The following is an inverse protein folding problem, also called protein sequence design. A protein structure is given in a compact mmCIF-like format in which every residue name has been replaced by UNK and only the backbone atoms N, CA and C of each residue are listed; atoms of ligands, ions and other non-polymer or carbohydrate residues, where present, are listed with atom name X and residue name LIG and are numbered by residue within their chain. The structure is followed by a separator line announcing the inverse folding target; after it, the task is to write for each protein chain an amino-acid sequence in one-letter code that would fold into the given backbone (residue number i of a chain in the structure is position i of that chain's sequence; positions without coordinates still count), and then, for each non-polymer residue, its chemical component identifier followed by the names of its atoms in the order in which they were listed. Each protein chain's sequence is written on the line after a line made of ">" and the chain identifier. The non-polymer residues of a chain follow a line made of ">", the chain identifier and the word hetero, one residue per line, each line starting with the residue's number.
data_IF_278306431071
#
_entry.id   IF_278306431071
#
_cell.length_a   1.000
_cell.length_b   1.000
_cell.length_c   1.000
_cell.angle_alpha   90.00
_cell.angle_beta   90.00
_cell.angle_gamma   90.00
#
_symmetry.space_group_name_H-M   'P 1'
#
loop_
_entity.id
_entity.type
_entity.pdbx_description
1 polymer ?
#
# COMPACT_ATOMS: atom_id res chain seq x y z
N UNK A 1 -21.51 23.06 9.27
CA UNK A 1 -22.25 21.97 9.37
C UNK A 1 -23.09 21.80 10.46
N UNK A 2 -24.62 22.84 10.82
CA UNK A 2 -24.87 23.09 11.49
C UNK A 2 -26.11 24.24 11.31
N UNK A 3 -26.92 23.58 9.89
CA UNK A 3 -28.21 24.15 9.48
C UNK A 3 -29.07 23.49 9.65
N UNK A 4 -29.06 22.04 10.47
CA UNK A 4 -29.90 20.96 11.21
C UNK A 4 -30.63 21.73 11.83
N UNK A 5 -31.65 21.37 12.28
CA UNK A 5 -32.67 21.92 13.86
C UNK A 5 -33.08 20.16 14.27
N UNK A 6 -32.51 19.92 15.42
CA UNK A 6 -32.35 18.76 16.52
C UNK A 6 -33.43 18.69 17.31
N UNK A 7 -34.51 19.70 17.30
CA UNK A 7 -35.34 20.39 18.18
C UNK A 7 -36.33 19.34 17.77
N UNK A 8 -36.76 19.33 16.25
CA UNK A 8 -37.51 18.89 15.20
C UNK A 8 -37.68 17.31 16.13
N UNK A 9 -36.47 16.48 15.93
CA UNK A 9 -36.60 15.29 16.49
C UNK A 9 -36.09 15.10 18.17
N UNK A 10 -35.62 15.85 18.80
CA UNK A 10 -35.09 15.43 20.40
C UNK A 10 -35.00 16.57 20.91
N UNK A 11 -36.31 16.85 21.33
CA UNK A 11 -36.33 18.09 21.63
C UNK A 11 -36.03 18.59 23.33
N UNK A 12 -36.46 17.38 23.99
CA UNK A 12 -36.10 16.86 25.54
C UNK A 12 -34.57 17.07 25.71
N UNK A 13 -33.46 16.78 24.98
CA UNK A 13 -32.23 16.54 25.13
C UNK A 13 -31.84 17.74 24.67
N UNK A 14 -32.38 18.17 23.89
CA UNK A 14 -31.34 19.59 23.64
C UNK A 14 -31.76 20.68 24.51
N UNK A 15 -33.20 20.73 25.11
CA UNK A 15 -33.63 21.78 26.21
C UNK A 15 -32.70 21.53 27.35
N UNK A 16 -32.02 20.29 27.56
CA UNK A 16 -31.49 20.00 28.48
C UNK A 16 -29.82 20.68 28.37
N UNK A 17 -29.76 20.09 27.18
CA UNK A 17 -28.17 20.58 26.42
C UNK A 17 -28.07 22.38 26.52
N UNK A 18 -28.87 22.85 26.17
CA UNK A 18 -29.27 24.23 26.17
C UNK A 18 -29.15 25.18 27.72
N UNK A 19 -29.78 24.51 28.50
CA UNK A 19 -29.83 24.79 30.19
C UNK A 19 -28.48 24.61 30.99
N UNK A 20 -27.24 23.33 29.97
CA UNK A 20 -25.78 23.14 31.00
C UNK A 20 -25.01 24.30 30.20
N UNK A 21 -24.01 24.55 30.85
CA UNK A 21 -22.71 25.49 30.62
C UNK A 21 -21.99 24.15 29.54
N UNK A 22 -21.46 24.94 28.63
CA UNK A 22 -20.26 23.87 27.51
C UNK A 22 -19.57 23.27 28.91
N UNK A 23 -18.98 22.27 28.92
CA UNK A 23 -17.99 21.78 29.29
C UNK A 23 -16.38 22.66 29.76
N UNK A 24 -15.97 22.99 28.97
CA UNK A 24 -14.90 23.74 29.20
C UNK A 24 -15.16 24.80 30.27
N UNK A 25 -16.22 25.54 29.88
CA UNK A 25 -16.84 26.80 31.09
C UNK A 25 -16.65 25.80 32.68
N UNK A 26 -17.88 25.01 32.10
CA UNK A 26 -17.62 24.42 33.98
C UNK A 26 -16.77 23.68 34.49
N UNK A 27 -15.33 23.27 33.79
CA UNK A 27 -14.21 23.09 34.25
C UNK A 27 -13.25 23.96 34.62
N UNK A 28 -13.09 25.23 33.90
CA UNK A 28 -12.72 26.41 33.88
C UNK A 28 -13.62 27.16 35.38
N UNK A 29 -14.88 26.96 35.88
CA UNK A 29 -15.13 27.47 37.16
C UNK A 29 -15.15 26.71 37.95
N UNK A 30 -14.70 25.42 37.90
CA UNK A 30 -14.11 24.83 39.13
C UNK A 30 -12.63 25.01 39.30
N UNK A 31 -11.90 25.14 38.57
CA UNK A 31 -10.32 25.20 38.71
C UNK A 31 -10.27 26.87 38.68
N UNK A 32 -10.54 27.60 38.82
CA UNK A 32 -11.13 29.26 39.55
C UNK A 32 -11.31 28.62 40.53
N UNK A 33 -12.43 28.61 40.99
CA UNK A 33 -12.84 27.56 42.64
C UNK A 33 -12.31 26.82 43.35
N UNK A 34 -11.33 26.23 42.78
CA UNK A 34 -10.20 25.24 43.45
C UNK A 34 -9.17 26.39 43.56
N UNK A 35 -8.84 27.48 43.15
CA UNK A 35 -7.74 28.36 43.64
C UNK A 35 -6.36 28.40 42.73
N UNK A 36 -6.43 27.46 41.60
CA UNK A 36 -5.52 26.98 40.87
C UNK A 36 -4.90 27.62 39.61
N UNK A 37 -6.01 28.28 39.08
CA UNK A 37 -5.64 29.49 38.17
C UNK A 37 -6.89 30.98 37.89
N UNK A 38 -6.55 32.03 37.81
CA UNK A 38 -6.79 33.21 37.55
C UNK A 38 -7.69 33.15 37.01
N UNK A 39 -9.39 33.56 36.99
CA UNK A 39 -9.99 34.08 35.56
C UNK A 39 -9.34 35.02 34.45
N UNK A 40 -8.68 35.80 34.67
CA UNK A 40 -8.10 36.99 33.80
C UNK A 40 -7.07 36.06 33.41
N UNK A 41 -6.33 35.31 33.66
CA UNK A 41 -5.18 34.09 32.75
C UNK A 41 -6.04 33.22 31.87
N UNK A 42 -7.35 33.01 31.96
CA UNK A 42 -7.69 32.05 31.16
C UNK A 42 -8.67 32.80 30.27
N UNK A 43 -9.06 34.11 30.41
CA UNK A 43 -9.76 34.96 29.67
C UNK A 43 -9.01 35.69 28.36
N UNK A 44 -7.66 35.59 28.69
CA UNK A 44 -6.34 36.08 27.97
C UNK A 44 -5.90 34.82 27.13
N UNK A 45 -5.86 33.99 27.73
CA UNK A 45 -5.60 32.57 26.80
C UNK A 45 -6.84 32.18 25.65
N UNK A 46 -7.66 32.03 25.72
CA UNK A 46 -8.88 32.02 24.74
C UNK A 46 -8.75 33.09 23.66
N UNK A 47 -8.63 34.33 24.54
CA UNK A 47 -8.35 35.89 23.58
C UNK A 47 -6.97 35.49 22.75
N UNK A 48 -6.01 34.95 22.99
CA UNK A 48 -4.80 34.90 22.52
C UNK A 48 -5.02 33.72 21.17
N UNK A 49 -5.42 32.22 22.13
CA UNK A 49 -6.00 31.33 20.72
C UNK A 49 -6.94 31.70 19.46
N UNK A 50 -8.45 32.93 20.35
CA UNK A 50 -8.70 33.34 18.76
C UNK A 50 -8.22 34.22 18.02
N UNK A 51 -7.57 34.73 18.65
CA UNK A 51 -6.37 35.89 17.33
C UNK A 51 -5.66 35.35 16.84
N UNK A 52 -4.97 34.04 17.08
CA UNK A 52 -3.96 33.12 16.63
C UNK A 52 -5.01 32.73 14.89
N UNK A 53 -5.90 32.09 15.83
CA UNK A 53 -7.19 31.54 14.52
C UNK A 53 -7.54 32.61 13.34
N UNK A 54 -7.72 34.04 13.94
CA UNK A 54 -8.01 35.00 12.72
C UNK A 54 -6.38 35.27 11.97
N UNK A 55 -5.67 35.24 12.35
CA UNK A 55 -4.42 35.85 11.91
C UNK A 55 -3.77 34.25 10.96
N UNK A 56 -4.45 33.09 11.74
CA UNK A 56 -3.93 31.84 10.42
C UNK A 56 -5.15 32.28 9.33
N UNK A 57 -6.35 32.98 9.48
CA UNK A 57 -7.53 32.94 8.49
C UNK A 57 -6.37 34.56 7.78
N UNK A 58 -6.49 34.85 8.06
CA UNK A 58 -5.78 35.80 6.96
C UNK A 58 -4.43 35.77 6.67
N UNK A 59 -3.97 34.69 6.56
CA UNK A 59 -3.08 34.18 5.91
C UNK A 59 -3.22 33.12 4.60
N UNK A 60 -4.56 32.97 4.83
CA UNK A 60 -5.16 31.97 4.01
C UNK A 60 -4.66 31.99 2.32
N UNK A 61 -4.64 33.19 1.73
CA UNK A 61 -4.55 34.01 0.65
C UNK A 61 -3.20 33.83 0.54
N UNK A 62 -2.24 34.15 1.12
CA UNK A 62 -1.04 33.96 0.68
C UNK A 62 -0.08 31.76 1.43
N UNK A 63 -1.48 31.16 1.46
CA UNK A 63 -1.15 29.96 2.43
C UNK A 63 -1.43 29.06 0.82
N UNK A 64 0.07 28.32 0.40
CA UNK A 64 0.06 27.08 -0.31
C UNK A 64 0.12 25.86 0.24
N UNK A 65 -1.01 25.11 -0.17
CA UNK A 65 -1.44 23.76 0.26
C UNK A 65 0.19 23.07 0.16
N UNK A 66 0.49 22.22 1.19
CA UNK A 66 1.90 21.09 0.81
C UNK A 66 1.14 20.25 0.21
N UNK A 67 1.54 18.80 -0.87
CA UNK A 67 1.04 17.91 -0.81
C UNK A 67 1.76 17.06 0.30
N UNK A 68 1.03 17.08 1.23
CA UNK A 68 1.59 15.87 2.52
C UNK A 68 1.50 14.54 2.26
N UNK A 69 0.64 13.99 0.90
CA UNK A 69 0.70 12.80 0.58
C UNK A 69 1.64 11.92 0.00
N UNK A 70 2.89 13.14 -0.13
CA UNK A 70 3.81 12.63 -0.94
C UNK A 70 5.34 13.18 -0.03
N UNK A 71 4.99 13.03 1.04
CA UNK A 71 6.01 13.61 2.07
C UNK A 71 6.58 11.86 2.40
N UNK A 72 7.50 11.90 3.78
CA UNK A 72 8.26 10.83 4.06
C UNK A 72 9.06 10.00 3.00
N UNK A 73 8.02 8.67 3.24
CA UNK A 73 8.50 7.52 2.14
C UNK A 73 8.07 7.78 0.88
N UNK A 74 7.12 8.66 0.57
CA UNK A 74 7.44 9.03 -0.96
C UNK A 74 7.56 10.14 -1.47
N UNK A 75 8.26 10.77 -0.83
CA UNK A 75 9.41 11.76 -0.78
C UNK A 75 10.30 11.78 -2.34
N UNK A 76 10.59 10.39 -2.50
CA UNK A 76 11.19 10.25 -4.00
C UNK A 76 9.86 9.75 -5.45
N UNK A 77 8.65 10.59 -5.12
CA UNK A 77 7.58 10.56 -6.12
C UNK A 77 7.39 11.96 -6.14
N UNK A 78 6.75 12.29 -7.58
CA UNK A 78 6.23 13.34 -8.08
C UNK A 78 4.75 13.34 -8.11
N UNK A 79 4.28 14.57 -8.31
CA UNK A 79 2.67 14.41 -9.01
C UNK A 79 3.29 14.51 -10.46
N UNK A 80 2.30 13.86 -11.20
CA UNK A 80 2.29 13.67 -12.58
C UNK A 80 1.82 15.01 -13.28
N UNK A 81 2.03 15.36 -14.49
CA UNK A 81 1.92 16.33 -15.06
C UNK A 81 1.08 16.34 -16.22
N UNK A 82 0.27 17.47 -16.63
CA UNK A 82 -0.20 16.79 -18.20
C UNK A 82 0.18 16.24 -19.60
N UNK A 83 1.15 15.78 -19.58
CA UNK A 83 2.29 15.21 -20.80
C UNK A 83 2.30 13.95 -20.48
N UNK A 84 2.18 13.31 -21.96
CA UNK A 84 2.82 11.57 -21.95
C UNK A 84 4.18 11.94 -21.99
N UNK A 85 4.51 11.16 -20.42
CA UNK A 85 6.11 10.77 -20.56
C UNK A 85 6.41 9.37 -20.92
N UNK A 86 7.85 9.31 -21.29
CA UNK A 86 8.29 8.01 -21.79
C UNK A 86 9.41 7.29 -20.71
N UNK A 87 9.58 6.07 -20.76
CA UNK A 87 10.48 5.84 -19.68
C UNK A 87 11.67 4.81 -20.02
N UNK A 88 12.80 4.60 -19.56
CA UNK A 88 13.77 3.58 -20.28
C UNK A 88 13.40 2.37 -19.00
N UNK A 89 12.74 1.08 -19.57
CA UNK A 89 12.35 0.07 -19.01
C UNK A 89 13.11 -1.10 -19.28
N UNK A 90 14.09 -0.75 -20.03
CA UNK A 90 14.58 -1.74 -20.64
C UNK A 90 15.72 -2.55 -19.59
N UNK A 91 16.26 -3.50 -19.13
CA UNK A 91 16.93 -4.44 -18.28
C UNK A 91 18.38 -5.40 -19.21
N UNK A 92 19.28 -4.95 -18.49
CA UNK A 92 20.49 -6.22 -19.16
C UNK A 92 20.17 -7.44 -19.62
N UNK A 93 20.70 -8.02 -20.20
CA UNK A 93 20.04 -9.23 -20.79
C UNK A 93 20.43 -10.44 -19.85
N UNK A 94 21.99 -10.35 -19.44
CA UNK A 94 22.45 -11.11 -18.68
C UNK A 94 21.28 -11.32 -17.21
N UNK A 95 21.20 -10.33 -16.70
CA UNK A 95 20.00 -10.16 -15.51
C UNK A 95 18.50 -10.71 -15.74
N UNK A 96 18.17 -10.57 -17.03
CA UNK A 96 17.36 -10.95 -17.69
C UNK A 96 17.49 -12.63 -17.54
N UNK A 97 18.36 -13.30 -18.37
CA UNK A 97 18.71 -14.47 -18.40
C UNK A 97 18.74 -14.97 -16.78
N UNK A 98 19.51 -14.50 -15.84
CA UNK A 98 19.67 -15.00 -14.36
C UNK A 98 18.40 -15.03 -13.85
N UNK A 99 17.56 -13.88 -13.89
CA UNK A 99 16.45 -13.81 -13.26
C UNK A 99 15.07 -14.88 -13.52
N UNK A 100 14.97 -15.28 -14.52
CA UNK A 100 14.08 -15.72 -16.01
C UNK A 100 14.70 -17.63 -15.41
N UNK A 101 15.84 -17.82 -15.27
CA UNK A 101 16.13 -19.34 -14.82
C UNK A 101 16.00 -19.36 -13.32
N UNK A 102 15.85 -18.05 -12.42
CA UNK A 102 15.42 -18.39 -10.92
C UNK A 102 14.46 -18.39 -10.95
N UNK A 103 13.14 -18.18 -11.88
CA UNK A 103 12.37 -17.76 -11.75
C UNK A 103 11.48 -19.58 -11.91
N UNK A 104 11.77 -20.62 -12.49
CA UNK A 104 11.53 -21.86 -12.13
C UNK A 104 13.03 -22.74 -11.99
N UNK A 105 13.49 -22.28 -10.66
CA UNK A 105 14.54 -23.17 -9.98
C UNK A 105 13.20 -23.37 -8.91
N UNK A 106 13.61 -24.88 -8.74
CA UNK A 106 12.99 -25.36 -7.51
C UNK A 106 14.14 -25.87 -6.58
N UNK A 107 14.04 -26.30 -5.23
CA UNK A 107 14.84 -27.25 -4.70
C UNK A 107 14.79 -28.94 -5.24
N UNK A 108 16.03 -29.35 -5.02
CA UNK A 108 15.91 -30.81 -5.88
C UNK A 108 15.00 -31.73 -4.97
N UNK A 109 14.83 -31.64 -3.66
CA UNK A 109 13.84 -32.55 -3.14
C UNK A 109 12.38 -32.38 -3.30
N UNK A 110 12.01 -31.11 -4.55
CA UNK A 110 10.53 -31.01 -4.45
C UNK A 110 10.36 -32.06 -5.29
N UNK A 111 9.00 -32.15 -4.84
CA UNK A 111 8.26 -33.20 -5.95
C UNK A 111 7.29 -32.38 -7.17
N UNK A 112 7.94 -31.83 -7.87
CA UNK A 112 7.05 -31.15 -9.22
C UNK A 112 5.96 -31.92 -9.75
N UNK A 113 4.66 -31.60 -10.18
CA UNK A 113 4.21 -32.23 -11.10
C UNK A 113 4.42 -32.64 -12.83
N UNK A 114 5.17 -33.60 -12.79
CA UNK A 114 5.50 -33.90 -14.60
C UNK A 114 5.66 -33.06 -15.60
N UNK A 115 3.85 -32.60 -15.45
CA UNK A 115 3.77 -31.63 -16.77
C UNK A 115 3.93 -30.34 -16.32
N UNK A 116 3.75 -29.93 -15.15
CA UNK A 116 4.74 -28.29 -14.59
C UNK A 116 6.15 -28.70 -15.25
N UNK A 117 6.72 -29.70 -14.55
CA UNK A 117 8.72 -29.95 -14.98
C UNK A 117 8.66 -29.50 -16.36
N UNK A 118 8.13 -30.56 -17.43
CA UNK A 118 8.08 -30.39 -18.28
C UNK A 118 7.81 -29.53 -19.67
N UNK A 119 6.43 -28.73 -19.34
CA UNK A 119 5.85 -27.75 -20.49
C UNK A 119 6.14 -26.51 -19.66
N UNK A 120 6.32 -26.78 -18.26
CA UNK A 120 6.76 -24.85 -17.94
C UNK A 120 8.44 -24.77 -18.10
N UNK A 121 8.43 -25.19 -16.76
CA UNK A 121 9.71 -25.11 -16.08
C UNK A 121 11.08 -25.29 -17.24
N UNK A 122 11.20 -26.30 -17.60
CA UNK A 122 12.15 -26.83 -18.58
C UNK A 122 12.02 -26.10 -20.08
N UNK A 123 10.76 -25.85 -20.28
CA UNK A 123 10.53 -24.88 -21.57
C UNK A 123 11.00 -23.83 -21.34
N UNK A 124 10.55 -22.96 -20.50
CA UNK A 124 11.16 -21.62 -19.91
C UNK A 124 12.62 -21.67 -19.88
N UNK A 125 13.35 -22.36 -19.40
CA UNK A 125 14.67 -22.57 -19.40
C UNK A 125 15.37 -22.58 -20.46
N UNK A 126 14.73 -23.87 -21.16
CA UNK A 126 15.09 -23.45 -22.69
C UNK A 126 14.84 -22.19 -23.70
N UNK A 127 13.93 -21.74 -23.42
CA UNK A 127 13.53 -20.37 -24.09
C UNK A 127 14.61 -19.07 -24.21
N UNK A 128 14.67 -19.00 -22.51
CA UNK A 128 15.61 -18.26 -21.60
C UNK A 128 17.23 -18.61 -22.33
N UNK A 129 17.67 -19.95 -22.31
CA UNK A 129 18.97 -20.01 -23.16
C UNK A 129 19.06 -19.70 -24.77
N UNK A 130 18.31 -20.25 -25.46
CA UNK A 130 18.02 -20.27 -26.79
C UNK A 130 18.04 -18.27 -27.64
N UNK A 131 17.43 -17.66 -25.93
CA UNK A 131 17.15 -15.86 -26.38
C UNK A 131 16.29 -15.30 -27.48
N UNK A 132 15.33 -16.93 -27.37
CA UNK A 132 14.07 -16.14 -28.34
C UNK A 132 12.69 -16.45 -28.31
N UNK A 133 11.56 -16.15 -28.94
CA UNK A 133 10.01 -16.95 -28.52
C UNK A 133 9.69 -16.58 -27.44
N UNK A 134 9.53 -15.55 -26.34
CA UNK A 134 9.28 -15.81 -25.03
C UNK A 134 7.43 -15.80 -24.92
N UNK A 135 7.08 -16.87 -24.40
CA UNK A 135 5.77 -16.52 -24.14
C UNK A 135 5.38 -15.04 -23.19
N UNK A 136 3.83 -15.37 -22.54
CA UNK A 136 3.86 -13.73 -22.30
C UNK A 136 3.91 -14.07 -20.68
N UNK A 137 3.74 -15.65 -19.94
CA UNK A 137 4.45 -15.77 -18.27
C UNK A 137 5.58 -15.70 -18.52
N UNK A 138 6.66 -15.94 -19.35
CA UNK A 138 8.14 -15.25 -18.94
C UNK A 138 7.77 -14.13 -19.13
N UNK A 139 7.47 -13.36 -20.37
CA UNK A 139 7.87 -12.00 -19.81
C UNK A 139 7.03 -11.30 -18.88
N UNK A 140 5.94 -11.72 -18.21
CA UNK A 140 5.90 -11.60 -16.54
C UNK A 140 6.62 -11.58 -15.64
N UNK A 141 7.37 -13.04 -15.64
CA UNK A 141 8.05 -13.41 -14.49
C UNK A 141 9.90 -12.53 -14.69
N UNK A 142 9.90 -12.46 -15.95
CA UNK A 142 11.21 -11.24 -16.25
C UNK A 142 10.98 -10.10 -15.76
N UNK A 143 10.32 -9.49 -15.74
CA UNK A 143 9.59 -8.03 -15.25
C UNK A 143 9.17 -7.99 -13.80
N UNK A 144 8.78 -9.01 -13.42
CA UNK A 144 8.61 -9.27 -11.89
C UNK A 144 9.78 -9.26 -11.55
N UNK A 145 10.45 -10.29 -11.55
CA UNK A 145 11.75 -11.18 -11.08
C UNK A 145 12.98 -9.78 -10.92
N UNK A 146 13.14 -8.96 -12.81
CA UNK A 146 13.83 -7.76 -12.57
C UNK A 146 13.61 -6.67 -11.62
N UNK A 147 12.29 -6.25 -11.27
CA UNK A 147 11.75 -5.79 -9.95
C UNK A 147 12.27 -6.21 -8.19
N UNK A 148 11.94 -7.46 -8.46
CA UNK A 148 12.90 -7.78 -6.98
C UNK A 148 14.18 -7.66 -7.15
N UNK A 149 14.82 -8.48 -8.15
CA UNK A 149 16.36 -7.87 -7.94
C UNK A 149 17.06 -6.70 -8.17
N UNK A 150 16.05 -5.24 -8.44
CA UNK A 150 16.56 -4.01 -8.21
C UNK A 150 15.82 -3.48 -6.67
N UNK A 151 15.23 -4.77 -5.27
CA UNK A 151 14.62 -4.22 -4.15
C UNK A 151 13.29 -3.62 -4.13
N UNK A 152 12.59 -3.61 -5.46
CA UNK A 152 11.19 -3.47 -5.00
C UNK A 152 10.13 -4.35 -4.83
N UNK A 153 9.77 -4.82 -4.53
CA UNK A 153 8.48 -5.26 -3.29
C UNK A 153 7.34 -5.41 -4.52
N UNK A 154 6.75 -6.66 -5.44
CA UNK A 154 5.33 -7.00 -6.02
C UNK A 154 4.13 -7.42 -5.59
N UNK A 155 3.45 -7.43 -5.18
CA UNK A 155 2.47 -8.21 -4.80
C UNK A 155 1.18 -8.50 -6.17
N UNK A 156 1.37 -9.59 -6.04
CA UNK A 156 0.27 -9.57 -7.24
C UNK A 156 -1.56 -10.58 -6.18
N UNK A 157 -2.34 -10.54 -6.06
CA UNK A 157 -3.30 -10.71 -5.40
C UNK A 157 -4.83 -10.67 -6.41
N UNK A 158 -5.57 -11.51 -5.95
CA UNK A 158 -6.80 -12.30 -6.93
C UNK A 158 -7.02 -13.59 -6.64
N UNK A 159 -7.91 -14.41 -7.34
CA UNK A 159 -8.54 -15.83 -7.27
C UNK A 159 -7.64 -16.42 -8.36
N UNK A 160 -7.13 -17.63 -7.65
CA UNK A 160 -6.31 -18.26 -8.74
C UNK A 160 -4.85 -17.53 -9.04
N UNK A 161 -4.24 -16.66 -8.20
CA UNK A 161 -3.50 -15.89 -9.26
C UNK A 161 -2.14 -16.48 -9.11
N UNK A 162 -1.39 -17.59 -8.06
CA UNK A 162 -0.50 -18.29 -7.87
C UNK A 162 -0.14 -18.87 -9.46
N UNK A 163 -1.05 -19.64 -9.46
CA UNK A 163 -1.11 -20.81 -10.79
C UNK A 163 -1.72 -20.02 -12.20
N UNK A 164 -2.51 -18.71 -11.74
CA UNK A 164 -2.85 -17.98 -12.69
C UNK A 164 -4.22 -19.08 -13.20
N UNK A 165 -5.68 -18.28 -13.62
CA UNK A 165 -6.95 -18.78 -14.45
C UNK A 165 -6.92 -19.68 -15.30
N UNK A 166 -5.81 -19.25 -16.27
CA UNK A 166 -5.51 -20.23 -17.40
C UNK A 166 -3.80 -21.38 -17.62
N UNK A 167 -3.72 -21.58 -16.19
CA UNK A 167 -2.66 -22.42 -15.47
C UNK A 167 -1.35 -22.53 -16.49
N UNK A 168 -1.29 -20.90 -16.60
CA UNK A 168 -0.16 -20.27 -17.29
C UNK A 168 0.90 -19.50 -15.96
N UNK A 169 1.00 -19.17 -15.00
CA UNK A 169 1.87 -18.59 -14.42
C UNK A 169 2.69 -19.38 -13.56
N UNK A 170 2.23 -19.95 -12.66
CA UNK A 170 3.05 -21.26 -12.08
C UNK A 170 3.93 -20.04 -11.21
N UNK A 171 3.61 -18.91 -10.68
CA UNK A 171 4.71 -17.88 -9.42
C UNK A 171 4.36 -18.46 -8.24
N UNK A 172 3.69 -19.71 -7.68
CA UNK A 172 3.98 -20.62 -6.73
C UNK A 172 3.73 -22.06 -7.59
N UNK A 173 4.95 -22.81 -6.84
CA UNK A 173 4.99 -24.44 -6.99
C UNK A 173 4.32 -25.14 -5.78
N UNK A 174 3.55 -25.83 -6.21
CA UNK A 174 3.10 -26.94 -4.78
C UNK A 174 3.70 -28.21 -4.80
N UNK A 175 4.66 -28.58 -3.86
CA UNK A 175 5.04 -30.08 -3.58
C UNK A 175 3.71 -31.43 -3.83
N UNK A 176 3.76 -32.31 -4.51
CA UNK A 176 2.56 -33.14 -4.82
C UNK A 176 2.75 -33.99 -3.72
N UNK A 177 3.75 -34.05 -3.09
CA UNK A 177 3.59 -35.04 -1.61
C UNK A 177 3.51 -34.05 -0.11
N UNK A 178 3.81 -33.07 0.03
CA UNK A 178 3.90 -32.14 1.28
C UNK A 178 2.88 -31.10 1.16
N UNK A 179 2.15 -30.76 0.21
CA UNK A 179 1.61 -29.48 -0.21
C UNK A 179 2.17 -28.53 0.03
N UNK A 180 2.97 -28.38 0.12
CA UNK A 180 4.28 -27.01 0.70
C UNK A 180 4.21 -26.16 -0.79
N UNK A 181 4.43 -25.31 -0.64
CA UNK A 181 4.36 -24.16 -1.69
C UNK A 181 5.33 -23.15 -1.56
N UNK A 182 5.88 -23.21 -2.51
CA UNK A 182 7.41 -22.64 -3.14
C UNK A 182 7.06 -21.77 -4.43
N UNK A 183 7.94 -20.39 -4.25
CA UNK A 183 7.67 -19.51 -4.64
C UNK A 183 9.15 -18.72 -5.69
N UNK A 184 9.70 -19.25 -6.74
CA UNK A 184 11.15 -19.11 -7.12
C UNK A 184 11.64 -17.82 -6.76
N UNK A 185 10.93 -16.79 -7.30
CA UNK A 185 10.92 -15.40 -7.24
C UNK A 185 11.48 -14.67 -6.07
N UNK A 186 11.23 -15.43 -5.13
CA UNK A 186 11.35 -14.84 -3.38
C UNK A 186 12.83 -15.87 -3.35
N UNK A 187 13.46 -16.42 -4.02
CA UNK A 187 15.07 -16.91 -3.51
C UNK A 187 16.03 -16.69 -5.11
N UNK A 188 15.52 -15.36 -5.54
CA UNK A 188 16.83 -15.18 -6.69
C UNK A 188 18.11 -14.76 -6.48
N UNK A 189 18.65 -14.18 -5.39
CA UNK A 189 19.68 -13.97 -4.38
C UNK A 189 19.28 -14.50 -3.07
N UNK A 190 20.66 -14.61 -2.07
CA UNK A 190 20.68 -14.66 -0.62
C UNK A 190 20.42 -13.32 -0.14
N UNK A 191 21.03 -12.15 -0.83
CA UNK A 191 21.07 -11.04 -0.68
C UNK A 191 19.37 -10.23 -0.62
N UNK A 192 18.38 -11.16 -1.47
CA UNK A 192 17.23 -10.56 -1.67
C UNK A 192 16.62 -9.23 -0.83
N UNK A 193 16.21 -8.36 -1.71
CA UNK A 193 15.57 -7.29 -0.67
C UNK A 193 13.90 -7.02 -0.92
N UNK A 194 13.77 -7.17 -2.28
CA UNK A 194 12.23 -7.35 -3.09
C UNK A 194 12.06 -8.66 -2.66
N UNK A 195 10.57 -8.95 -2.33
CA UNK A 195 9.63 -10.09 -2.35
C UNK A 195 8.06 -10.13 -3.23
N UNK A 196 7.99 -10.95 -3.38
CA UNK A 196 6.61 -11.13 -4.31
C UNK A 196 6.11 -12.01 -2.88
N UNK A 197 4.56 -11.40 -2.79
CA UNK A 197 3.94 -11.54 -2.60
C UNK A 197 2.40 -12.16 -2.86
N UNK A 198 2.39 -13.50 -2.97
CA UNK A 198 0.96 -13.74 -4.06
C UNK A 198 -0.20 -14.40 -3.12
N UNK A 199 -0.87 -12.76 -3.28
CA UNK A 199 -2.20 -12.94 -2.16
C UNK A 199 -3.70 -13.88 -3.22
N UNK A 200 -3.48 -15.13 -2.81
CA UNK A 200 -5.00 -15.67 -2.96
C UNK A 200 -6.02 -15.33 -2.34
N UNK A 201 -7.06 -14.59 -3.08
CA UNK A 201 -8.18 -13.95 -2.36
C UNK A 201 -9.09 -15.01 -2.21
N UNK A 202 -9.78 -14.77 -1.34
CA UNK A 202 -11.23 -15.60 -0.70
C UNK A 202 -12.31 -15.31 -1.85
N UNK A 203 -13.18 -16.20 -2.19
CA UNK A 203 -14.48 -15.48 -2.69
C UNK A 203 -15.09 -14.66 -1.80
N UNK A 204 -14.78 -13.15 -2.28
CA UNK A 204 -15.51 -12.09 -0.95
C UNK A 204 -15.47 -11.09 -2.75
N UNK A 205 -16.87 -11.06 -3.23
CA UNK A 205 -16.83 -9.40 -3.46
C UNK A 205 -17.98 -8.73 -2.72
N UNK A 206 -17.05 -8.04 -1.79
CA UNK A 206 -17.56 -6.98 -1.08
C UNK A 206 -18.33 -6.07 -1.80
N UNK A 207 -19.42 -6.05 -2.20
CA UNK A 207 -20.65 -5.35 -2.87
C UNK A 207 -20.59 -4.06 -2.36
#
# INVERSE_FOLDING_TARGET
>A
MDLDDPTFTQPTMYNIINQRKSIPDMFSEQVITDGICNKEVLDKEVAEWNKELSNNLDMVEKHVPKAFHLQSDWSICQQAGDVVTTWDTGVALDTLKFVGAKSVSVPSDMNVHPTIQKTHLDRRLQKIQDGGDLDWATAEALAIGSLLYQGFNVRISGQDVGRGTFSHRHGMIVDQKTDSVYIPLNHVTDNQTGFLEVGEKLLQKIK
#
